data_IF_478930498602
#
_entry.id   IF_478930498602
#
_cell.length_a   1.000
_cell.length_b   1.000
_cell.length_c   1.000
_cell.angle_alpha   90.00
_cell.angle_beta   90.00
_cell.angle_gamma   90.00
#
_symmetry.space_group_name_H-M   'P 1'
#
loop_
_entity.id
_entity.type
_entity.pdbx_description
1 polymer ?
#
# COMPACT_ATOMS: atom_id res chain seq x y z
N UNK A 1 15.30 13.85 2.60
CA UNK A 1 15.17 12.43 2.97
C UNK A 1 13.87 11.56 2.18
N UNK A 2 12.76 11.27 3.14
CA UNK A 2 11.50 11.04 2.35
C UNK A 2 11.20 11.38 0.93
N UNK A 3 11.06 12.72 0.72
CA UNK A 3 10.37 13.67 -0.24
C UNK A 3 11.51 13.79 -1.46
N UNK A 4 12.65 13.85 -1.33
CA UNK A 4 13.72 13.57 -2.30
C UNK A 4 13.90 12.32 -2.95
N UNK A 5 13.62 11.01 -2.23
CA UNK A 5 13.65 9.63 -2.56
C UNK A 5 12.17 9.42 -3.31
N UNK A 6 11.32 10.11 -3.14
CA UNK A 6 9.90 10.26 -3.83
C UNK A 6 10.15 11.18 -5.08
N UNK A 7 10.64 12.23 -5.19
CA UNK A 7 11.37 12.74 -6.45
C UNK A 7 12.06 12.26 -7.24
N UNK A 8 13.09 11.44 -6.80
CA UNK A 8 14.04 11.05 -7.09
C UNK A 8 13.28 9.49 -8.30
N UNK A 9 12.62 8.58 -7.66
CA UNK A 9 11.84 7.52 -8.18
C UNK A 9 10.77 8.10 -9.04
N UNK A 10 10.16 9.43 -8.99
CA UNK A 10 9.52 10.06 -9.59
C UNK A 10 9.77 10.58 -11.05
N UNK A 11 10.63 10.74 -10.92
CA UNK A 11 11.69 11.25 -12.35
C UNK A 11 12.22 10.26 -13.52
N UNK A 12 12.81 8.81 -12.20
CA UNK A 12 13.11 7.95 -13.18
C UNK A 12 12.06 6.49 -13.13
N UNK A 13 10.76 6.63 -12.64
CA UNK A 13 9.95 5.34 -13.07
C UNK A 13 8.66 6.09 -13.19
N UNK A 14 8.36 7.30 -12.81
CA UNK A 14 7.43 7.58 -14.17
C UNK A 14 6.24 7.84 -12.77
N UNK A 15 6.25 7.10 -11.73
CA UNK A 15 4.85 7.29 -10.49
C UNK A 15 5.54 6.96 -9.67
N UNK A 16 4.87 8.01 -8.64
CA UNK A 16 5.03 7.89 -6.87
C UNK A 16 4.28 8.23 -6.18
N UNK A 17 3.92 7.25 -5.10
CA UNK A 17 2.70 7.70 -3.84
C UNK A 17 3.34 7.97 -2.04
N UNK A 18 2.00 8.71 -2.39
CA UNK A 18 1.91 9.36 -0.49
C UNK A 18 1.30 8.58 0.00
N UNK A 19 1.21 7.82 1.24
CA UNK A 19 0.10 8.00 1.91
C UNK A 19 0.09 9.09 3.24
N UNK A 20 -0.77 9.51 3.47
CA UNK A 20 -1.38 10.61 4.59
C UNK A 20 -1.99 9.32 5.55
N UNK A 21 -1.76 9.62 6.49
CA UNK A 21 -2.77 8.71 7.62
C UNK A 21 -1.74 9.31 9.17
N UNK A 22 -3.34 8.88 10.17
CA UNK A 22 -2.70 9.04 11.77
C UNK A 22 -2.39 8.23 12.09
N UNK A 23 -0.98 8.43 12.54
CA UNK A 23 0.11 7.34 13.36
C UNK A 23 -0.50 6.99 14.78
N UNK A 24 -0.70 5.80 15.15
CA UNK A 24 -1.45 5.35 16.30
C UNK A 24 0.11 5.51 17.23
N UNK A 25 0.66 5.29 16.88
CA UNK A 25 2.66 5.56 17.85
C UNK A 25 3.00 6.67 18.24
N UNK A 26 2.95 7.26 17.31
CA UNK A 26 3.51 8.73 17.36
C UNK A 26 2.41 9.49 17.60
N UNK A 27 1.14 9.53 17.35
CA UNK A 27 -0.16 10.12 17.86
C UNK A 27 -0.09 11.51 16.90
N UNK A 28 0.03 11.38 15.79
CA UNK A 28 -0.09 12.50 14.65
C UNK A 28 -0.62 12.22 13.29
N UNK A 29 -0.67 12.93 12.53
CA UNK A 29 -0.43 12.99 11.26
C UNK A 29 0.85 12.69 10.61
N UNK A 30 0.81 11.71 9.39
CA UNK A 30 2.02 11.36 9.05
C UNK A 30 1.83 11.27 7.16
N UNK A 31 2.52 12.10 6.90
CA UNK A 31 2.94 11.20 5.06
C UNK A 31 4.37 10.51 4.92
N UNK A 32 4.31 9.72 4.36
CA UNK A 32 4.89 8.70 3.82
C UNK A 32 4.73 8.77 2.30
N UNK A 33 6.24 7.88 1.85
CA UNK A 33 6.40 7.89 0.70
C UNK A 33 6.33 6.07 0.43
N UNK A 34 5.48 5.81 -0.69
CA UNK A 34 5.11 4.51 -1.11
C UNK A 34 5.60 4.33 -2.65
N UNK A 35 6.76 3.31 -2.41
CA UNK A 35 6.74 3.02 -4.08
C UNK A 35 5.93 2.31 -4.42
N UNK A 36 5.80 2.52 -6.00
CA UNK A 36 5.03 1.79 -6.86
C UNK A 36 4.77 0.60 -6.77
N UNK A 37 5.64 -0.07 -6.35
CA UNK A 37 5.69 -1.75 -6.66
C UNK A 37 5.02 -1.85 -5.27
N UNK A 38 4.74 -1.33 -3.70
CA UNK A 38 4.14 -1.35 -2.64
C UNK A 38 2.95 -1.27 -2.65
N UNK A 39 2.58 -0.33 -3.74
CA UNK A 39 0.87 -0.13 -4.23
C UNK A 39 0.21 -0.99 -5.70
N UNK A 40 -0.50 -1.88 -5.11
CA UNK A 40 -1.87 -2.66 -6.15
C UNK A 40 -2.92 -1.90 -6.62
N UNK A 41 -3.31 -1.62 -7.31
CA UNK A 41 -4.51 -1.28 -8.01
C UNK A 41 -5.08 -2.30 -9.33
N UNK A 42 -6.45 -2.44 -9.12
CA UNK A 42 -7.08 -2.84 -10.22
C UNK A 42 -6.86 -2.72 -11.69
N UNK A 43 -6.42 -3.73 -12.18
CA UNK A 43 -5.96 -3.19 -14.15
C UNK A 43 -6.56 -2.36 -14.79
N UNK A 44 -7.82 -1.58 -14.50
CA UNK A 44 -9.08 -1.17 -15.02
C UNK A 44 -9.15 0.02 -14.21
N UNK A 45 -8.03 0.25 -12.95
CA UNK A 45 -8.24 1.58 -12.56
C UNK A 45 -7.29 2.74 -13.09
N UNK A 46 -7.95 3.57 -13.31
CA UNK A 46 -7.87 5.19 -14.30
C UNK A 46 -7.01 5.97 -13.42
N UNK A 47 -7.27 6.27 -12.34
CA UNK A 47 -6.48 6.99 -11.40
C UNK A 47 -6.92 6.02 -10.05
N UNK A 48 -6.35 7.02 -9.06
CA UNK A 48 -6.33 6.58 -7.58
C UNK A 48 -7.76 6.76 -6.90
N UNK A 49 -8.19 7.94 -7.07
CA UNK A 49 -9.55 8.64 -6.32
C UNK A 49 -11.12 7.68 -6.82
N UNK A 50 -10.84 6.96 -8.10
CA UNK A 50 -11.92 6.03 -8.63
C UNK A 50 -11.20 4.74 -8.35
N UNK A 51 -10.23 4.42 -8.09
CA UNK A 51 -9.84 2.51 -7.96
C UNK A 51 -10.54 2.35 -7.12
N UNK A 52 -11.64 0.75 -7.30
CA UNK A 52 -12.16 0.24 -6.33
C UNK A 52 -11.33 -0.08 -5.06
N UNK A 53 -10.56 -0.68 -5.19
CA UNK A 53 -9.18 -1.16 -4.49
C UNK A 53 -8.34 -0.97 -4.33
N UNK A 54 -7.34 -0.03 -3.22
CA UNK A 54 -5.67 0.49 -3.14
C UNK A 54 -5.13 -0.65 -2.01
N UNK A 55 -4.82 -1.65 -2.46
CA UNK A 55 -3.34 -2.29 -1.47
C UNK A 55 -2.56 -1.67 -1.60
N UNK A 56 -2.16 -1.42 -0.34
CA UNK A 56 -0.51 -0.96 0.49
C UNK A 56 -0.18 -1.98 0.83
N UNK A 57 1.10 -2.65 0.28
CA UNK A 57 2.01 -3.51 0.67
C UNK A 57 3.02 -3.08 1.83
N UNK A 58 2.56 -3.65 3.10
CA UNK A 58 4.12 -3.22 4.21
C UNK A 58 4.46 -4.45 4.54
N UNK A 59 5.71 -3.93 5.27
CA UNK A 59 6.59 -5.47 6.08
C UNK A 59 6.68 -4.30 7.13
N UNK A 60 6.64 -5.45 8.53
CA UNK A 60 6.71 -5.38 10.20
C UNK A 60 7.07 -6.08 10.18
N UNK A 61 8.27 -5.50 11.72
CA UNK A 61 8.42 -6.87 12.80
C UNK A 61 8.15 -6.81 13.02
N UNK A 62 8.41 -7.86 13.91
CA UNK A 62 7.10 -8.10 15.37
C UNK A 62 6.74 -7.78 15.75
N UNK A 63 7.70 -6.76 16.69
CA UNK A 63 7.88 -5.55 17.84
C UNK A 63 6.75 -4.50 17.38
N UNK A 64 6.71 -4.53 15.88
CA UNK A 64 5.99 -3.24 15.33
C UNK A 64 4.39 -3.78 15.28
N UNK A 65 3.94 -4.99 14.99
CA UNK A 65 3.10 -5.57 15.07
C UNK A 65 2.45 -6.13 16.35
N UNK A 66 3.35 -6.15 17.55
CA UNK A 66 3.10 -6.12 19.10
C UNK A 66 2.44 -4.83 19.08
N UNK A 67 3.13 -3.59 19.00
CA UNK A 67 2.91 -2.28 19.57
C UNK A 67 1.39 -2.07 19.09
N UNK A 68 1.52 -2.22 17.91
CA UNK A 68 0.14 -1.82 17.26
C UNK A 68 -1.20 -2.88 18.07
N UNK A 69 -0.92 -4.10 18.14
CA UNK A 69 -1.67 -4.78 19.57
C UNK A 69 -1.62 -4.63 20.26
N UNK A 70 -0.95 -4.32 21.58
CA UNK A 70 -1.00 -3.33 22.42
C UNK A 70 -1.95 -2.40 22.41
N UNK A 71 -1.75 -1.26 21.53
CA UNK A 71 -2.60 0.24 21.78
C UNK A 71 -4.13 -0.25 20.96
N UNK A 72 -4.36 -1.40 20.71
CA UNK A 72 -5.51 -2.32 20.01
C UNK A 72 -6.19 -1.43 18.74
N UNK A 73 -4.65 -1.30 17.74
CA UNK A 73 -5.04 -0.43 16.33
C UNK A 73 -5.17 -1.95 15.78
N UNK A 74 -4.58 -3.02 16.22
CA UNK A 74 -4.62 -4.46 15.42
C UNK A 74 -5.32 -5.53 16.31
N UNK A 75 -6.46 -6.79 15.95
CA UNK A 75 -6.38 -7.57 16.59
C UNK A 75 -5.39 -8.40 17.80
N UNK A 76 -5.72 -9.12 18.78
CA UNK A 76 -4.31 -9.52 19.76
C UNK A 76 -4.62 -10.88 19.25
N UNK A 77 -4.69 -11.53 17.83
CA UNK A 77 -3.93 -12.73 17.28
C UNK A 77 -2.91 -13.00 17.34
N UNK A 78 -2.78 -14.28 17.65
CA UNK A 78 -1.12 -14.99 17.48
C UNK A 78 -0.88 -14.95 16.22
N UNK A 79 0.42 -14.35 15.81
CA UNK A 79 1.18 -14.56 14.50
C UNK A 79 1.97 -15.83 14.38
N UNK A 80 2.19 -16.83 13.87
CA UNK A 80 3.01 -18.10 13.46
C UNK A 80 4.53 -16.98 13.58
N UNK A 81 5.36 -18.17 12.98
CA UNK A 81 6.44 -17.37 12.44
C UNK A 81 6.54 -16.89 10.93
N UNK A 82 6.92 -15.13 10.82
CA UNK A 82 6.64 -14.65 9.36
C UNK A 82 7.76 -15.80 8.14
N UNK A 83 6.87 -15.92 7.33
CA UNK A 83 6.65 -16.50 6.11
C UNK A 83 7.54 -15.34 5.11
N UNK A 84 9.14 -15.49 4.50
CA UNK A 84 9.52 -14.74 3.66
C UNK A 84 8.94 -15.00 2.02
N UNK A 85 8.47 -13.74 1.72
CA UNK A 85 7.82 -13.77 0.71
C UNK A 85 8.39 -12.35 -0.28
N UNK A 86 9.48 -13.01 -1.24
CA UNK A 86 10.63 -12.44 -2.42
C UNK A 86 9.42 -11.99 -3.85
N UNK A 87 8.93 -10.36 -4.22
CA UNK A 87 8.52 -10.30 -5.42
C UNK A 87 9.43 -10.80 -6.44
N UNK A 88 9.05 -11.10 -7.37
CA UNK A 88 10.00 -11.29 -9.06
C UNK A 88 10.91 -9.65 -8.95
N UNK A 89 10.19 -9.01 -9.03
CA UNK A 89 11.10 -7.45 -8.43
C UNK A 89 12.09 -7.69 -8.10
N UNK A 90 11.95 -8.03 -6.61
CA UNK A 90 12.87 -7.91 -5.65
C UNK A 90 14.22 -8.82 -5.95
N UNK A 91 13.80 -10.02 -5.97
CA UNK A 91 14.29 -11.17 -6.91
C UNK A 91 15.68 -10.62 -8.28
N UNK A 92 15.08 -10.12 -9.13
CA UNK A 92 16.04 -9.13 -9.90
C UNK A 92 16.22 -8.11 -9.75
N UNK A 93 16.29 -7.49 -8.59
CA UNK A 93 17.23 -6.23 -8.22
C UNK A 93 18.28 -6.77 -7.59
N UNK A 94 18.28 -8.07 -6.74
CA UNK A 94 19.09 -8.84 -5.92
C UNK A 94 20.28 -8.98 -7.05
N UNK A 95 19.88 -9.98 -8.11
CA UNK A 95 20.61 -10.18 -9.28
C UNK A 95 21.23 -9.48 -9.86
N UNK A 96 20.75 -8.39 -10.29
CA UNK A 96 21.05 -7.13 -11.30
C UNK A 96 22.35 -6.53 -9.68
N UNK A 97 21.98 -6.48 -8.68
CA UNK A 97 22.81 -6.01 -7.74
C UNK A 97 24.03 -6.64 -7.15
N UNK A 98 24.10 -7.77 -7.60
CA UNK A 98 24.60 -8.69 -7.27
C UNK A 98 24.98 -9.16 -6.28
N UNK A 99 24.11 -9.15 -5.63
CA UNK A 99 23.54 -9.38 -3.52
C UNK A 99 22.68 -11.17 -3.49
N UNK A 100 22.72 -11.49 -2.29
CA UNK A 100 21.59 -12.75 -2.25
C UNK A 100 20.57 -11.63 -1.28
N UNK A 101 19.46 -12.42 -1.76
CA UNK A 101 18.06 -12.05 -1.04
C UNK A 101 18.47 -13.07 0.57
N UNK A 102 18.48 -12.63 1.35
CA UNK A 102 18.63 -13.26 2.89
C UNK A 102 16.67 -13.42 2.96
N UNK A 103 16.50 -14.48 3.95
CA UNK A 103 14.91 -14.33 4.57
C UNK A 103 14.52 -13.13 5.86
N UNK A 104 13.99 -12.42 5.06
CA UNK A 104 13.33 -11.67 5.81
C UNK A 104 12.65 -11.57 6.64
N UNK A 105 13.01 -11.90 8.53
CA UNK A 105 12.02 -11.82 9.72
C UNK A 105 10.78 -11.16 9.69
N UNK A 106 10.46 -10.19 8.70
CA UNK A 106 8.97 -9.24 8.77
C UNK A 106 7.76 -10.00 8.44
N UNK A 107 6.74 -9.77 8.72
CA UNK A 107 5.50 -9.68 8.44
C UNK A 107 5.11 -9.09 7.33
N UNK A 108 4.40 -9.85 5.80
CA UNK A 108 4.14 -9.62 5.04
C UNK A 108 2.50 -8.83 5.18
N UNK A 109 2.23 -7.42 5.00
CA UNK A 109 1.21 -6.59 5.67
C UNK A 109 0.07 -6.47 4.72
N UNK A 110 -0.93 -6.86 3.97
CA UNK A 110 -1.87 -5.35 2.81
C UNK A 110 -2.95 -4.85 3.83
N UNK A 111 -2.77 -4.25 3.69
CA UNK A 111 -3.61 -2.66 3.91
C UNK A 111 -5.03 -2.76 2.71
N UNK A 112 -5.77 -3.36 3.03
CA UNK A 112 -6.77 -2.79 1.79
C UNK A 112 -7.47 -1.84 1.97
N UNK A 113 -8.06 -0.95 1.02
CA UNK A 113 -8.73 0.17 1.00
C UNK A 113 -9.87 -0.21 -0.06
N UNK A 114 -10.96 -0.51 0.05
CA UNK A 114 -12.15 -1.19 -0.56
C UNK A 114 -13.72 -0.81 -0.45
N UNK A 115 -14.55 -0.78 -0.88
CA UNK A 115 -15.58 -0.76 -0.50
C UNK A 115 -16.31 -2.74 -0.56
N UNK A 116 -16.95 -2.31 0.99
CA UNK A 116 -17.28 -3.92 1.22
C UNK A 116 -17.92 -4.16 1.90
N UNK A 117 -19.20 -5.05 1.96
CA UNK A 117 -20.44 -5.75 2.89
C UNK A 117 -19.76 -6.40 4.02
N UNK A 118 -20.00 -5.79 5.56
CA UNK A 118 -19.67 -6.36 5.95
C UNK A 118 -20.63 -7.08 6.85
N UNK A 119 -21.03 -8.28 6.88
CA UNK A 119 -22.11 -9.09 7.28
C UNK A 119 -22.39 -8.59 9.09
N UNK A 120 -23.48 -9.03 9.12
CA UNK A 120 -23.88 -8.31 10.23
C UNK A 120 -24.09 -6.69 11.10
N UNK A 121 -23.27 -5.64 9.62
CA UNK A 121 -22.98 -4.47 10.11
C UNK A 121 -24.13 -3.69 8.76
N UNK A 122 -23.55 -4.44 7.56
CA UNK A 122 -24.57 -3.23 6.35
C UNK A 122 -25.08 -4.20 5.93
N UNK A 123 -26.11 -4.82 6.55
CA UNK A 123 -26.82 -5.92 5.95
C UNK A 123 -28.38 -5.51 5.63
N UNK A 124 -28.50 -4.68 6.27
CA UNK A 124 -29.95 -3.71 5.70
C UNK A 124 -30.47 -3.02 5.30
N UNK A 125 -28.89 -2.47 4.40
CA UNK A 125 -29.45 -1.85 2.88
C UNK A 125 -28.80 -2.78 1.88
N UNK A 126 -27.94 -3.79 2.07
CA UNK A 126 -27.06 -3.93 0.95
C UNK A 126 -25.89 -3.09 0.66
N UNK A 127 -25.53 -2.16 0.92
CA UNK A 127 -24.53 -0.97 0.51
C UNK A 127 -23.29 -1.14 0.48
N UNK A 128 -22.46 -1.46 -0.29
CA UNK A 128 -20.92 -1.46 0.02
C UNK A 128 -20.58 -0.18 0.53
N UNK A 129 -19.69 -0.15 1.72
CA UNK A 129 -19.81 1.07 2.23
C UNK A 129 -17.58 0.89 2.13
N UNK A 130 -17.04 2.19 2.23
CA UNK A 130 -15.60 1.94 2.40
C UNK A 130 -15.00 1.57 3.86
N UNK A 131 -14.31 0.46 3.51
CA UNK A 131 -13.73 0.31 4.62
C UNK A 131 -11.88 -0.12 4.30
N UNK A 132 -11.10 -0.15 5.61
CA UNK A 132 -9.94 -0.66 5.35
C UNK A 132 -9.82 -1.85 6.24
N UNK A 133 -9.46 -2.69 5.44
CA UNK A 133 -8.94 -4.12 6.34
C UNK A 133 -7.42 -4.54 5.87
N UNK A 134 -6.76 -4.95 6.87
CA UNK A 134 -5.76 -5.11 7.49
C UNK A 134 -5.58 -6.63 7.49
N UNK A 135 -4.61 -7.15 6.65
CA UNK A 135 -4.60 -8.59 6.40
C UNK A 135 -2.71 -9.17 6.88
N UNK A 136 -2.75 -10.05 7.49
CA UNK A 136 -1.45 -11.06 7.63
C UNK A 136 -1.37 -11.78 6.63
N UNK A 137 -0.34 -11.79 5.77
CA UNK A 137 -0.44 -12.51 4.29
C UNK A 137 0.04 -13.72 4.26
N UNK A 138 0.70 -14.25 5.34
CA UNK A 138 1.22 -16.01 5.67
C UNK A 138 0.41 -16.36 6.18
N UNK A 139 -0.68 -16.13 7.32
CA UNK A 139 -1.51 -16.84 7.73
C UNK A 139 -3.13 -16.33 7.39
N UNK A 140 -2.59 -15.35 6.52
CA UNK A 140 -4.43 -14.77 6.23
C UNK A 140 -5.25 -14.40 7.28
N UNK A 141 -4.84 -14.02 8.22
CA UNK A 141 -5.32 -13.39 9.40
C UNK A 141 -6.09 -12.57 8.92
N UNK A 142 -7.11 -11.61 9.67
CA UNK A 142 -7.46 -9.97 9.56
C UNK A 142 -6.61 -9.37 10.89
N UNK A 143 -6.15 -8.46 10.78
CA UNK A 143 -5.33 -8.31 11.88
C UNK A 143 -6.24 -6.46 12.46
N UNK A 144 -7.17 -5.87 11.57
CA UNK A 144 -7.90 -4.85 11.30
C UNK A 144 -8.70 -4.28 10.58
N UNK A 145 -10.44 -4.35 11.07
CA UNK A 145 -11.37 -3.53 9.71
C UNK A 145 -11.43 -2.28 10.53
N UNK A 146 -11.90 -1.63 9.54
CA UNK A 146 -11.58 0.50 10.01
C UNK A 146 -12.79 0.89 8.91
N UNK A 147 -13.85 1.71 9.57
CA UNK A 147 -14.67 2.22 8.83
C UNK A 147 -13.34 3.07 8.16
N UNK A 148 -14.20 3.67 6.26
CA UNK A 148 -13.06 4.94 6.41
C UNK A 148 -13.70 5.76 5.34
N UNK A 149 -14.86 6.21 6.38
CA UNK A 149 -15.50 7.55 6.35
C UNK A 149 -15.52 8.46 7.85
N UNK A 150 -15.95 9.44 7.75
CA UNK A 150 -16.35 10.58 8.80
C UNK A 150 -17.46 9.74 9.43
N UNK A 151 -16.96 10.11 11.22
CA UNK A 151 -18.94 9.14 11.87
C UNK A 151 -19.78 10.38 11.64
N UNK A 152 -19.71 11.25 11.02
CA UNK A 152 -20.88 12.58 11.13
C UNK A 152 -20.99 12.27 9.63
N UNK A 153 -20.70 12.17 8.85
CA UNK A 153 -20.92 11.43 6.99
C UNK A 153 -21.71 10.84 6.39
N UNK A 154 -23.06 11.26 6.95
CA UNK A 154 -24.50 10.44 6.27
C UNK A 154 -24.09 9.90 4.66
N UNK A 155 -23.31 10.10 4.02
CA UNK A 155 -23.30 9.60 2.73
C UNK A 155 -22.32 8.34 3.00
N UNK A 156 -21.52 8.66 3.56
CA UNK A 156 -20.04 7.53 3.84
C UNK A 156 -19.18 7.44 2.94
N UNK A 157 -19.03 8.86 2.46
CA UNK A 157 -17.71 9.11 1.74
C UNK A 157 -16.48 8.74 2.20
N UNK A 158 -15.84 7.88 1.23
CA UNK A 158 -14.59 7.58 1.20
C UNK A 158 -13.28 8.33 1.75
N UNK A 159 -12.94 8.88 2.15
CA UNK A 159 -11.85 8.96 3.10
C UNK A 159 -10.45 8.60 1.90
N UNK A 160 -9.75 10.02 1.18
CA UNK A 160 -8.58 9.43 0.46
C UNK A 160 -7.18 9.83 1.24
N UNK A 161 -6.35 8.30 1.32
CA UNK A 161 -5.32 8.52 2.04
C UNK A 161 -4.16 8.24 1.13
N UNK A 162 -4.28 8.32 -0.10
CA UNK A 162 -2.92 8.02 -0.98
C UNK A 162 -3.06 9.02 -2.28
N UNK A 163 -2.05 9.52 -2.41
CA UNK A 163 -1.86 10.92 -3.18
C UNK A 163 -0.85 9.93 -4.61
N UNK A 164 -1.59 10.04 -5.45
CA UNK A 164 -0.68 9.76 -6.57
C UNK A 164 0.45 10.71 -7.50
N UNK A 165 1.62 10.75 -7.63
CA UNK A 165 1.92 12.03 -8.33
C UNK A 165 2.75 11.15 -9.61
N UNK A 166 2.38 11.73 -10.71
CA UNK A 166 2.76 11.33 -12.21
C UNK A 166 3.54 12.20 -12.91
N UNK A 167 4.84 11.41 -13.41
CA UNK A 167 6.04 12.44 -13.88
C UNK A 167 4.86 12.83 -15.67
N UNK A 168 5.31 11.83 -16.24
CA UNK A 168 4.70 12.36 -17.73
C UNK A 168 3.56 11.31 -17.57
N UNK A 169 2.41 11.94 -17.88
CA UNK A 169 0.79 10.91 -18.00
C UNK A 169 1.01 9.73 -19.34
N UNK A 170 0.74 8.70 -19.32
CA UNK A 170 0.82 7.59 -19.83
C UNK A 170 -0.62 7.45 -20.37
N UNK A 171 -0.52 5.47 -21.07
CA UNK A 171 -1.81 5.40 -21.88
C UNK A 171 -2.69 4.80 -20.20
N UNK A 172 -2.05 4.42 -19.07
CA UNK A 172 -2.79 3.86 -18.36
C UNK A 172 -2.55 4.70 -16.67
N UNK A 173 -2.88 3.93 -15.75
CA UNK A 173 -2.77 4.12 -14.35
C UNK A 173 -1.48 4.98 -14.30
N UNK A 174 -0.15 4.04 -14.66
CA UNK A 174 1.01 5.06 -13.77
C UNK A 174 1.57 5.54 -15.17
N UNK A 175 2.35 6.53 -14.57
CA UNK A 175 3.06 7.45 -15.76
C UNK A 175 4.07 6.72 -16.34
N UNK A 176 4.45 7.98 -17.25
CA UNK A 176 6.19 7.51 -18.11
C UNK A 176 7.44 8.32 -16.94
N UNK A 177 8.60 7.56 -16.73
CA UNK A 177 9.33 8.29 -16.27
C UNK A 177 10.55 8.10 -17.56
N UNK A 178 11.75 9.10 -17.10
CA UNK A 178 13.36 8.79 -17.82
C UNK A 178 13.27 7.83 -18.79
N UNK A 179 13.66 6.40 -17.84
CA UNK A 179 13.27 4.85 -18.24
C UNK A 179 12.49 4.93 -19.27
N UNK A 180 11.57 5.21 -19.06
CA UNK A 180 10.17 4.80 -20.49
C UNK A 180 10.87 5.53 -21.58
N UNK A 181 10.91 6.85 -21.62
CA UNK A 181 11.38 7.71 -22.73
C UNK A 181 12.81 7.75 -23.36
N UNK A 182 13.48 7.88 -22.49
CA UNK A 182 15.12 7.54 -22.93
C UNK A 182 16.27 6.62 -23.04
N UNK A 183 15.05 5.37 -22.88
CA UNK A 183 15.92 4.49 -22.38
C UNK A 183 16.03 3.07 -23.38
N UNK A 184 15.47 3.70 -24.80
CA UNK A 184 14.99 2.94 -26.06
C UNK A 184 16.45 3.43 -26.72
N UNK A 185 16.70 4.74 -26.60
CA UNK A 185 18.21 5.42 -26.90
C UNK A 185 19.57 4.90 -26.15
N UNK A 186 19.45 4.68 -24.58
CA UNK A 186 20.67 4.58 -24.43
C UNK A 186 20.98 3.06 -24.81
N UNK A 187 20.27 2.01 -24.61
CA UNK A 187 20.26 1.12 -25.56
C UNK A 187 20.54 0.65 -27.20
N UNK A 188 20.52 1.81 -27.55
CA UNK A 188 21.17 2.01 -29.53
C UNK A 188 22.41 2.12 -29.75
N UNK A 189 23.47 3.05 -28.63
CA UNK A 189 24.44 3.35 -28.15
C UNK A 189 25.74 2.42 -27.84
#
# INVERSE_FOLDING_TARGET
PEHERMLYSLGLAGSAFKKVYFDPNIGRQTAIYIPAEDVIVPYGASNIESAERVTHVMRKTKNDIRKLQVSGFYSGIELGDPVAFHTDIEKRKAEEGGYSITDDERYTIYEIHADLIIEGVDDEDGIARPYIVTIERGTEEVLSIRRNWNEDDDLTLKRQHFVHYVYVPGFGFYGLGLIHIIGGYARAG
#
